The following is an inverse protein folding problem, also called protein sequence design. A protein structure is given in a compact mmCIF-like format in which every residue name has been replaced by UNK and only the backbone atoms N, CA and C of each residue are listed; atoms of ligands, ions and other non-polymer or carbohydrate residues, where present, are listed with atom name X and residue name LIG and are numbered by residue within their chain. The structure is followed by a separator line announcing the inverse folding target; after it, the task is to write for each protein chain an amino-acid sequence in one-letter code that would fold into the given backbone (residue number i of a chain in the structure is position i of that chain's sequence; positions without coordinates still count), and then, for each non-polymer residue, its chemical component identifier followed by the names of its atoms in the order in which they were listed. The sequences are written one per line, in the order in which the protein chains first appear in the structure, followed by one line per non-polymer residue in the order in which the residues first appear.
data_IF_644563408311
#
_entry.id   IF_644563408311
#
_cell.length_a   1.000
_cell.length_b   1.000
_cell.length_c   1.000
_cell.angle_alpha   90.00
_cell.angle_beta   90.00
_cell.angle_gamma   90.00
#
_symmetry.space_group_name_H-M   'P 1'
#
loop_
_entity.id
_entity.type
_entity.pdbx_description
1 polymer ?
#
# COMPACT_ATOMS: atom_id res chain seq x y z
N UNK A 1 38.89 34.62 -10.85
CA UNK A 1 39.40 33.23 -10.02
C UNK A 1 38.19 32.22 -9.98
N UNK A 2 38.52 31.19 -10.71
CA UNK A 2 37.22 30.31 -11.65
C UNK A 2 37.48 29.11 -10.06
N UNK A 3 36.47 28.85 -9.88
CA UNK A 3 35.81 28.15 -8.55
C UNK A 3 35.58 26.74 -9.43
N UNK A 4 36.92 25.48 -8.99
CA UNK A 4 36.76 24.43 -9.78
C UNK A 4 36.01 23.99 -8.62
N UNK A 5 34.45 23.15 -9.13
CA UNK A 5 33.84 22.26 -8.64
C UNK A 5 34.28 20.99 -9.08
N UNK A 6 34.75 20.00 -8.25
CA UNK A 6 34.92 19.14 -7.92
C UNK A 6 33.82 17.84 -7.78
N UNK A 7 33.62 17.57 -9.16
CA UNK A 7 32.52 16.57 -8.89
C UNK A 7 33.80 14.73 -9.08
N UNK A 8 33.07 14.44 -7.63
CA UNK A 8 33.51 13.08 -7.24
C UNK A 8 32.88 12.10 -7.90
N UNK A 9 33.10 11.74 -9.12
CA UNK A 9 31.87 10.71 -9.63
C UNK A 9 32.67 9.91 -8.89
N UNK A 10 31.91 8.72 -8.04
CA UNK A 10 32.28 7.39 -7.65
C UNK A 10 31.77 6.20 -8.67
N UNK A 11 32.92 6.32 -9.21
CA UNK A 11 33.00 5.05 -10.25
C UNK A 11 32.69 3.40 -9.04
N UNK A 12 31.17 3.08 -9.71
CA UNK A 12 31.20 1.67 -9.02
C UNK A 12 31.17 0.49 -9.85
N UNK A 13 32.19 -0.34 -9.22
CA UNK A 13 32.78 -1.58 -9.34
C UNK A 13 31.65 -2.40 -8.76
N UNK A 14 31.52 -3.28 -10.31
CA UNK A 14 30.37 -4.74 -9.52
C UNK A 14 30.78 -5.56 -8.54
N UNK A 15 29.87 -5.01 -7.56
CA UNK A 15 29.72 -6.02 -6.08
C UNK A 15 29.13 -4.68 -5.23
N UNK A 16 27.91 -4.55 -5.62
CA UNK A 16 27.07 -3.73 -4.23
C UNK A 16 26.69 -4.19 -2.94
N UNK A 17 27.62 -4.06 -1.94
CA UNK A 17 26.82 -3.64 -0.88
C UNK A 17 26.15 -2.65 -0.30
N UNK A 18 25.09 -2.77 -0.15
CA UNK A 18 24.84 -1.66 0.26
C UNK A 18 25.77 -0.70 1.30
N UNK A 19 25.08 0.83 0.76
CA UNK A 19 26.20 1.48 1.96
C UNK A 19 25.83 2.82 2.27
N UNK A 20 25.93 3.28 3.18
CA UNK A 20 25.90 4.97 4.54
C UNK A 20 26.74 5.46 3.04
N UNK A 21 25.92 6.90 2.78
CA UNK A 21 26.66 8.10 2.26
C UNK A 21 25.94 9.49 2.76
N UNK A 22 26.84 10.44 1.85
CA UNK A 22 26.47 11.90 2.47
C UNK A 22 26.05 12.43 1.31
N UNK A 23 25.54 13.13 0.90
CA UNK A 23 25.15 13.91 -0.20
C UNK A 23 25.20 15.63 -0.40
N UNK A 24 25.71 15.73 -0.94
CA UNK A 24 26.25 17.39 -0.86
C UNK A 24 24.59 18.53 -1.27
N UNK A 25 23.60 17.76 -0.86
CA UNK A 25 22.25 18.80 -1.62
C UNK A 25 21.41 17.91 -2.20
N UNK A 26 19.80 18.62 -2.12
CA UNK A 26 18.92 17.54 -3.54
C UNK A 26 18.56 18.56 -4.01
N UNK A 27 19.16 19.27 -5.13
CA UNK A 27 19.34 19.78 -6.53
C UNK A 27 19.17 19.02 -7.50
N UNK A 28 17.87 19.02 -8.27
CA UNK A 28 18.10 17.95 -9.18
C UNK A 28 19.05 18.72 -10.30
N UNK A 29 19.29 17.64 -10.86
CA UNK A 29 20.72 17.56 -12.11
C UNK A 29 20.21 17.55 -13.36
N UNK A 30 19.47 18.43 -14.18
CA UNK A 30 18.77 18.33 -15.80
C UNK A 30 19.96 17.50 -16.27
N UNK A 31 21.28 17.53 -16.67
CA UNK A 31 22.23 16.69 -17.26
C UNK A 31 22.43 15.83 -17.48
N UNK A 32 21.65 15.05 -16.40
CA UNK A 32 22.12 13.10 -16.23
C UNK A 32 20.67 12.55 -17.05
N UNK A 33 20.17 13.51 -17.66
CA UNK A 33 19.27 12.57 -18.96
C UNK A 33 19.27 12.17 -19.99
N UNK A 34 18.95 11.00 -20.22
CA UNK A 34 19.12 9.85 -20.83
C UNK A 34 17.78 10.02 -21.87
N UNK A 35 17.41 9.98 -23.11
CA UNK A 35 15.95 9.68 -24.09
C UNK A 35 16.27 8.27 -24.17
N UNK A 36 15.16 7.49 -23.78
CA UNK A 36 14.99 5.93 -23.54
C UNK A 36 13.49 5.85 -24.49
N UNK A 37 12.82 4.68 -24.91
CA UNK A 37 11.51 4.17 -25.63
C UNK A 37 11.31 3.12 -24.81
N UNK A 38 10.18 3.34 -24.72
CA UNK A 38 8.90 2.12 -24.09
C UNK A 38 8.46 1.38 -24.97
N UNK A 39 8.30 0.20 -25.57
CA UNK A 39 7.46 -0.22 -26.49
C UNK A 39 6.46 -1.47 -26.40
N UNK A 40 4.97 -0.75 -26.00
CA UNK A 40 3.81 -1.16 -25.20
C UNK A 40 3.46 -2.38 -26.08
N UNK A 41 2.66 -3.12 -25.41
CA UNK A 41 1.90 -4.58 -25.77
C UNK A 41 1.34 -4.26 -27.27
N UNK A 42 0.84 -3.30 -27.00
CA UNK A 42 0.09 -2.99 -28.44
C UNK A 42 0.78 -2.47 -29.36
N UNK A 43 2.24 -2.67 -29.61
CA UNK A 43 3.14 -1.99 -30.32
C UNK A 43 3.51 -0.76 -30.62
N UNK A 44 2.57 0.09 -29.96
CA UNK A 44 3.10 1.78 -29.77
C UNK A 44 4.39 1.90 -28.83
N UNK A 45 5.00 2.87 -29.49
CA UNK A 45 6.27 3.07 -28.64
C UNK A 45 5.95 5.00 -28.18
N UNK A 46 6.60 4.70 -26.91
CA UNK A 46 6.79 6.25 -25.65
C UNK A 46 8.01 6.60 -25.76
N UNK A 47 8.60 7.55 -26.18
CA UNK A 47 9.66 8.08 -25.99
C UNK A 47 9.91 8.85 -24.37
N UNK A 48 10.75 8.82 -23.98
CA UNK A 48 10.56 9.68 -22.66
C UNK A 48 12.23 10.01 -22.59
N UNK A 49 12.39 10.87 -21.62
CA UNK A 49 13.66 11.62 -21.22
C UNK A 49 13.42 10.69 -19.43
N UNK A 50 14.87 9.46 -19.28
CA UNK A 50 14.81 9.25 -18.31
C UNK A 50 16.03 9.74 -17.60
N UNK A 51 15.50 10.04 -16.18
CA UNK A 51 16.61 10.62 -14.74
C UNK A 51 16.21 9.91 -14.11
N UNK A 52 18.13 9.05 -13.51
CA UNK A 52 17.85 7.36 -12.73
C UNK A 52 18.98 7.73 -11.87
N UNK A 53 18.38 7.06 -10.51
CA UNK A 53 19.51 6.52 -9.59
C UNK A 53 19.64 7.95 -8.58
N UNK A 54 18.72 9.19 -7.88
CA UNK A 54 18.94 10.15 -7.73
C UNK A 54 18.65 9.99 -6.39
N UNK A 55 19.44 10.53 -5.75
CA UNK A 55 18.92 10.47 -4.03
C UNK A 55 18.54 11.52 -3.57
N UNK A 56 17.14 11.13 -3.17
CA UNK A 56 16.07 12.01 -2.17
C UNK A 56 16.72 12.53 -0.91
N UNK A 57 17.22 11.79 -0.09
CA UNK A 57 18.08 12.51 1.45
C UNK A 57 19.77 12.69 1.03
N UNK A 58 20.07 13.64 1.62
CA UNK A 58 21.38 13.91 1.95
C UNK A 58 22.10 13.13 3.52
N UNK A 59 21.60 12.35 4.20
CA UNK A 59 22.22 11.25 4.93
C UNK A 59 21.31 9.60 4.50
N UNK A 60 22.08 9.19 3.36
CA UNK A 60 21.76 7.95 2.95
C UNK A 60 22.06 6.81 3.75
N UNK A 61 21.49 6.13 4.20
CA UNK A 61 21.58 4.86 5.25
C UNK A 61 21.24 3.30 4.60
N UNK A 62 20.46 3.79 3.32
CA UNK A 62 21.10 2.31 2.64
C UNK A 62 20.94 2.93 1.02
N UNK A 63 21.84 3.37 0.16
CA UNK A 63 22.37 3.71 -0.68
C UNK A 63 21.65 2.88 -1.91
N UNK A 64 21.08 1.59 -1.96
CA UNK A 64 20.64 0.50 -2.87
C UNK A 64 19.42 0.98 -2.82
N UNK A 65 18.48 1.28 -1.88
CA UNK A 65 16.99 2.00 -1.59
C UNK A 65 16.56 3.84 -1.84
N UNK A 66 17.44 4.00 -1.43
CA UNK A 66 17.25 5.51 -1.51
C UNK A 66 17.61 6.26 -2.22
N UNK A 67 17.22 5.98 -3.71
CA UNK A 67 17.21 6.85 -4.63
C UNK A 67 15.41 7.07 -5.63
N UNK A 68 15.41 7.31 -5.88
CA UNK A 68 14.52 7.37 -7.35
C UNK A 68 14.97 7.74 -8.66
N UNK A 69 13.94 7.26 -9.29
CA UNK A 69 14.10 7.32 -11.27
C UNK A 69 13.16 8.49 -11.38
N UNK A 70 13.26 8.99 -12.10
CA UNK A 70 11.96 10.03 -13.08
C UNK A 70 12.16 10.05 -14.34
N UNK A 71 11.16 10.02 -14.84
CA UNK A 71 10.75 9.57 -16.22
C UNK A 71 9.68 10.79 -16.92
N UNK A 72 10.06 11.35 -18.18
CA UNK A 72 9.25 12.41 -18.41
C UNK A 72 8.93 12.17 -19.65
N UNK A 73 7.53 11.71 -20.04
CA UNK A 73 7.34 11.49 -21.56
C UNK A 73 7.34 12.66 -22.45
N UNK A 74 8.23 12.70 -24.07
CA UNK A 74 7.89 13.70 -24.57
C UNK A 74 6.58 14.64 -24.75
N UNK A 75 6.38 15.89 -24.21
CA UNK A 75 5.57 16.95 -24.45
C UNK A 75 4.82 16.77 -22.76
N UNK A 76 5.22 16.49 -22.22
CA UNK A 76 5.21 16.62 -21.00
C UNK A 76 5.89 17.97 -20.13
N UNK A 77 5.07 18.94 -19.49
CA UNK A 77 5.55 20.40 -19.07
C UNK A 77 4.77 20.50 -17.60
N UNK A 78 5.21 21.81 -17.18
CA UNK A 78 5.39 21.69 -15.46
C UNK A 78 4.29 21.71 -14.62
N UNK A 79 2.69 21.28 -15.60
CA UNK A 79 1.61 21.61 -15.34
C UNK A 79 0.94 19.81 -15.53
N UNK A 80 1.79 18.81 -15.73
CA UNK A 80 1.51 17.89 -15.82
C UNK A 80 1.63 16.86 -14.62
N UNK A 81 0.64 16.32 -14.38
CA UNK A 81 0.52 15.42 -12.88
C UNK A 81 1.87 14.36 -12.92
N UNK A 82 2.21 14.17 -11.49
CA UNK A 82 2.86 12.96 -11.20
C UNK A 82 2.39 11.89 -10.99
N UNK A 83 2.95 10.68 -11.27
CA UNK A 83 2.14 9.27 -11.42
C UNK A 83 3.16 8.52 -10.55
N UNK A 84 3.09 8.36 -8.99
CA UNK A 84 3.97 8.13 -8.08
C UNK A 84 3.52 6.51 -8.24
N UNK A 85 4.51 5.67 -8.61
CA UNK A 85 4.49 4.00 -7.93
C UNK A 85 5.16 3.80 -7.34
N UNK A 86 5.23 2.98 -6.27
CA UNK A 86 5.73 2.35 -5.36
C UNK A 86 5.88 0.44 -5.47
N UNK A 87 6.86 0.00 -5.56
CA UNK A 87 7.11 -1.33 -5.85
C UNK A 87 7.42 -2.28 -4.13
N UNK A 88 6.95 -1.82 -3.40
CA UNK A 88 6.65 -2.40 -2.27
C UNK A 88 5.55 -3.28 -2.14
N UNK A 89 6.28 -4.72 -1.94
CA UNK A 89 5.23 -5.80 -1.95
C UNK A 89 5.80 -6.91 -0.11
N UNK A 90 4.89 -7.31 0.62
CA UNK A 90 5.17 -7.31 1.86
C UNK A 90 6.05 -7.16 2.70
N UNK A 91 6.01 -5.62 2.57
CA UNK A 91 6.85 -4.65 3.26
C UNK A 91 8.30 -5.13 2.95
N UNK A 92 8.48 -5.89 2.38
CA UNK A 92 10.14 -5.81 1.79
C UNK A 92 10.35 -4.29 1.03
N UNK A 93 11.76 -4.26 1.14
CA UNK A 93 12.40 -3.43 0.41
C UNK A 93 12.03 -3.47 -1.55
N UNK A 94 12.06 -2.41 -1.79
CA UNK A 94 11.50 -2.09 -3.28
C UNK A 94 12.76 -0.90 -4.06
N UNK A 95 13.84 -1.54 -5.24
CA UNK A 95 13.91 -0.63 -5.93
C UNK A 95 14.14 -0.15 -6.52
N UNK A 96 14.21 1.67 -7.02
CA UNK A 96 14.21 2.39 -8.45
C UNK A 96 13.99 1.42 -9.36
N UNK A 97 13.24 1.53 -10.51
CA UNK A 97 13.88 0.72 -11.45
C UNK A 97 12.83 1.22 -12.57
N UNK A 98 12.95 0.97 -13.84
CA UNK A 98 12.10 1.51 -14.94
C UNK A 98 10.65 1.09 -15.25
N UNK A 99 10.29 1.79 -15.99
CA UNK A 99 8.73 1.84 -16.46
C UNK A 99 8.84 0.11 -17.03
N UNK A 100 7.27 -0.21 -16.75
CA UNK A 100 7.07 -1.63 -16.97
C UNK A 100 6.04 -1.17 -18.05
N UNK A 101 5.95 -1.88 -19.10
CA UNK A 101 4.94 -1.60 -20.66
C UNK A 101 3.56 -2.76 -19.99
N UNK A 102 3.64 -3.41 -19.10
CA UNK A 102 2.61 -4.41 -19.09
C UNK A 102 1.83 -4.25 -17.56
N UNK A 103 2.28 -2.43 -16.56
CA UNK A 103 1.38 -2.27 -15.59
C UNK A 103 1.32 -0.85 -15.86
N UNK A 104 0.71 0.16 -14.89
CA UNK A 104 0.32 0.95 -14.43
C UNK A 104 1.69 2.47 -15.02
N UNK A 105 2.90 1.54 -14.78
CA UNK A 105 3.89 2.71 -15.07
C UNK A 105 4.20 2.88 -16.53
N UNK A 106 4.17 2.10 -17.17
CA UNK A 106 4.06 2.17 -18.88
C UNK A 106 2.57 2.96 -19.12
N UNK A 107 1.67 2.50 -18.48
CA UNK A 107 0.51 3.12 -19.13
C UNK A 107 0.32 4.29 -18.37
N UNK A 108 1.09 5.43 -17.30
CA UNK A 108 0.88 6.65 -16.76
C UNK A 108 2.30 7.15 -18.13
N UNK A 109 2.91 6.38 -18.78
CA UNK A 109 3.85 7.32 -19.60
C UNK A 109 2.97 7.55 -21.23
N UNK A 110 2.50 6.00 -21.41
CA UNK A 110 1.67 6.38 -22.89
C UNK A 110 0.25 7.33 -22.43
N UNK A 111 0.09 7.81 -21.62
CA UNK A 111 -1.13 8.87 -21.36
C UNK A 111 -0.54 10.01 -20.78
N UNK A 112 0.83 9.84 -20.87
CA UNK A 112 1.34 11.52 -21.08
C UNK A 112 2.06 12.21 -19.72
N UNK A 113 1.54 11.16 -18.66
CA UNK A 113 1.90 11.52 -16.94
C UNK A 113 3.27 11.38 -16.66
N UNK A 114 3.89 12.36 -16.39
CA UNK A 114 5.16 12.00 -15.48
C UNK A 114 5.48 11.45 -14.67
N UNK A 115 6.29 10.20 -14.64
CA UNK A 115 6.31 8.90 -13.56
C UNK A 115 7.73 9.52 -12.76
N UNK A 116 7.51 9.05 -11.86
CA UNK A 116 8.12 8.65 -10.46
C UNK A 116 7.93 7.68 -10.03
N UNK A 117 9.21 6.94 -9.69
CA UNK A 117 9.39 5.16 -9.24
C UNK A 117 10.73 5.73 -8.13
N UNK A 118 9.86 5.84 -6.84
CA UNK A 118 11.08 5.98 -6.14
C UNK A 118 11.63 4.42 -5.39
N UNK A 119 12.40 4.12 -4.42
CA UNK A 119 12.97 3.27 -3.84
C UNK A 119 12.72 3.13 -2.56
N UNK A 120 11.84 2.19 -1.94
CA UNK A 120 12.09 2.05 -0.16
C UNK A 120 12.89 0.89 0.14
N UNK A 121 13.19 0.90 1.40
CA UNK A 121 13.87 0.38 2.54
C UNK A 121 12.56 -0.44 2.86
N UNK A 122 13.24 -2.15 2.98
CA UNK A 122 11.66 -2.34 3.59
C UNK A 122 12.44 -3.59 5.05
N UNK A 123 11.77 -4.47 5.59
CA UNK A 123 12.21 -5.19 6.68
C UNK A 123 13.59 -6.05 6.27
N UNK A 124 13.92 -6.30 4.98
CA UNK A 124 14.80 -6.94 3.88
C UNK A 124 15.79 -6.80 4.14
N UNK A 125 15.60 -5.11 4.14
CA UNK A 125 17.03 -4.22 3.54
C UNK A 125 18.03 -3.81 4.74
N UNK A 126 19.37 -3.90 4.40
CA UNK A 126 20.41 -4.19 5.82
C UNK A 126 21.92 -3.82 4.80
N UNK A 127 22.42 -3.17 5.62
CA UNK A 127 23.57 -2.36 5.64
C UNK A 127 24.49 -3.03 6.49
N UNK A 128 25.52 -3.72 5.91
CA UNK A 128 26.52 -4.46 7.32
C UNK A 128 25.46 -5.94 7.30
N UNK A 129 26.04 -5.44 9.24
CA UNK A 129 24.95 -6.76 9.68
C UNK A 129 23.46 -6.34 10.35
N UNK A 130 23.27 -4.80 10.18
CA UNK A 130 21.97 -3.89 10.69
C UNK A 130 21.04 -3.99 9.68
N UNK A 131 19.82 -4.16 10.13
CA UNK A 131 18.85 -4.20 9.42
C UNK A 131 17.96 -2.45 9.11
N UNK A 132 18.43 -1.76 8.02
CA UNK A 132 17.97 -0.64 7.87
C UNK A 132 16.55 -0.20 7.32
N UNK A 133 15.50 -1.09 7.48
CA UNK A 133 14.23 -1.15 6.31
C UNK A 133 13.32 -1.39 7.72
N UNK A 134 13.12 -1.67 9.12
CA UNK A 134 12.12 -1.76 9.73
C UNK A 134 11.36 -0.99 10.06
N UNK A 135 9.91 -0.82 10.47
CA UNK A 135 8.77 0.21 9.95
C UNK A 135 9.22 1.67 11.34
N UNK A 136 9.23 2.46 10.71
CA UNK A 136 8.30 2.92 9.83
C UNK A 136 9.40 3.01 8.36
N UNK A 137 10.40 2.74 8.48
CA UNK A 137 11.59 3.45 6.94
C UNK A 137 11.13 3.40 5.67
N UNK A 138 9.48 2.54 5.43
CA UNK A 138 9.59 2.71 3.80
C UNK A 138 8.42 3.79 3.62
N UNK A 139 7.40 4.12 4.95
CA UNK A 139 6.80 5.72 4.19
C UNK A 139 8.06 6.41 4.81
N UNK A 140 8.94 6.71 5.61
CA UNK A 140 10.18 8.06 5.26
C UNK A 140 10.75 8.01 4.02
N UNK A 141 10.91 6.78 3.29
CA UNK A 141 11.87 7.00 2.61
C UNK A 141 10.73 7.87 1.00
N UNK A 142 9.54 7.27 1.25
CA UNK A 142 8.52 7.38 0.05
C UNK A 142 8.09 9.05 0.37
N UNK A 143 7.66 9.51 1.39
CA UNK A 143 7.54 10.64 1.85
C UNK A 143 8.89 11.97 1.48
N UNK A 144 10.07 11.23 2.01
CA UNK A 144 11.28 12.00 1.39
C UNK A 144 11.04 12.39 -0.20
N UNK A 145 10.64 11.13 -0.46
CA UNK A 145 10.92 11.17 -2.19
C UNK A 145 9.54 12.16 -2.85
N UNK A 146 8.60 12.31 -2.04
CA UNK A 146 7.50 13.36 -2.43
C UNK A 146 8.02 14.99 -1.98
N UNK A 147 8.86 14.80 -1.25
CA UNK A 147 9.23 16.16 -0.77
C UNK A 147 10.42 16.66 -1.36
N UNK A 148 11.30 15.55 -2.18
CA UNK A 148 12.59 15.82 -2.99
C UNK A 148 11.43 16.61 -4.70
N UNK A 149 10.51 16.14 -4.63
CA UNK A 149 9.95 16.65 -5.73
C UNK A 149 9.23 18.20 -5.65
N UNK A 150 8.84 17.92 -4.93
CA UNK A 150 8.29 19.56 -3.89
C UNK A 150 9.60 20.41 -4.64
N UNK A 151 10.71 20.15 -3.76
CA UNK A 151 12.05 20.95 -3.82
C UNK A 151 12.46 21.29 -5.19
N UNK A 152 12.27 20.46 -5.48
CA UNK A 152 12.91 20.62 -7.46
C UNK A 152 11.49 20.68 -8.09
N UNK A 153 10.01 21.12 -7.90
CA UNK A 153 9.61 21.64 -8.59
C UNK A 153 9.18 22.18 -9.83
N UNK A 154 9.92 23.69 -9.80
CA UNK A 154 10.46 24.67 -10.50
C UNK A 154 11.73 24.36 -11.58
N UNK A 155 12.40 23.10 -11.34
CA UNK A 155 13.52 22.67 -11.98
C UNK A 155 13.34 21.48 -12.72
N UNK A 156 12.08 20.57 -12.25
CA UNK A 156 11.59 19.30 -12.77
C UNK A 156 10.73 19.35 -13.58
N UNK A 157 10.45 18.78 -14.91
CA UNK A 157 9.03 18.91 -15.33
C UNK A 157 8.08 17.91 -14.44
N UNK A 158 6.25 18.63 -14.49
CA UNK A 158 5.73 17.91 -13.70
C UNK A 158 5.15 19.11 -12.49
N UNK A 159 4.25 18.77 -12.28
CA UNK A 159 3.27 19.67 -11.21
C UNK A 159 3.39 18.73 -9.64
N UNK A 160 4.39 18.88 -8.88
CA UNK A 160 4.27 18.34 -8.11
C UNK A 160 3.22 18.80 -6.56
N UNK A 161 2.27 19.54 -7.31
CA UNK A 161 0.91 20.14 -6.28
C UNK A 161 -0.63 18.72 -6.71
N UNK A 162 -0.05 17.89 -7.81
CA UNK A 162 -0.82 16.98 -8.48
C UNK A 162 0.01 15.76 -8.22
N UNK A 163 0.67 15.18 -7.57
CA UNK A 163 1.33 13.77 -6.93
C UNK A 163 -0.15 12.65 -7.09
N UNK A 164 0.11 11.77 -7.86
CA UNK A 164 -1.22 11.13 -7.79
C UNK A 164 -0.11 9.42 -7.04
N UNK A 165 -0.17 9.28 -6.08
CA UNK A 165 0.47 7.44 -5.47
C UNK A 165 -0.23 6.47 -6.09
N UNK A 166 0.58 5.14 -6.41
CA UNK A 166 -0.16 4.25 -6.77
C UNK A 166 0.90 2.44 -5.78
N UNK A 167 0.18 1.83 -5.77
CA UNK A 167 0.74 0.77 -4.91
C UNK A 167 -0.47 -0.38 -4.62
N UNK A 168 0.32 -1.74 -4.59
CA UNK A 168 -0.15 -3.33 -4.49
C UNK A 168 -0.07 -3.54 -3.33
N UNK A 169 -1.44 -4.37 -2.24
CA UNK A 169 -0.60 -5.02 -1.15
C UNK A 169 -0.19 -3.89 -0.23
N UNK A 170 1.34 -4.27 0.66
CA UNK A 170 1.96 -3.32 0.92
C UNK A 170 2.01 -2.10 0.26
N UNK A 171 2.04 -2.45 -1.11
CA UNK A 171 2.58 -0.96 -1.44
C UNK A 171 1.10 -0.06 -1.87
N UNK A 172 -0.12 -1.13 -1.75
CA UNK A 172 -1.18 -0.28 -1.72
C UNK A 172 -1.32 0.31 -0.16
N UNK A 173 -0.76 -0.30 0.33
CA UNK A 173 -0.82 0.16 2.01
C UNK A 173 0.12 1.43 2.35
N UNK A 174 1.41 1.46 1.32
CA UNK A 174 2.54 2.87 1.64
C UNK A 174 2.10 4.05 0.52
N UNK A 175 0.71 3.75 -0.23
CA UNK A 175 -0.02 4.85 -1.10
C UNK A 175 -1.32 5.35 -0.04
N UNK A 176 -1.82 4.43 0.59
CA UNK A 176 -2.69 5.11 1.43
C UNK A 176 -2.21 5.50 2.94
N UNK A 177 -0.68 5.35 2.79
CA UNK A 177 -0.36 6.29 4.26
C UNK A 177 0.60 7.63 3.48
N UNK A 178 0.66 7.94 2.50
CA UNK A 178 0.82 8.89 1.70
C UNK A 178 -0.34 9.84 1.55
N UNK A 179 -1.13 9.32 1.14
CA UNK A 179 -2.53 9.83 1.14
C UNK A 179 -3.10 10.37 2.47
N UNK A 180 -2.77 9.08 3.81
CA UNK A 180 -3.64 9.77 4.97
C UNK A 180 -2.94 10.74 5.81
N UNK A 181 -1.61 10.42 5.44
CA UNK A 181 -0.34 11.29 6.85
C UNK A 181 0.52 12.45 6.23
N UNK A 182 -0.06 13.13 5.34
CA UNK A 182 0.75 14.23 4.46
C UNK A 182 1.50 15.54 5.54
N UNK A 183 2.15 15.57 5.93
CA UNK A 183 2.41 16.48 6.93
C UNK A 183 2.20 16.53 8.16
N UNK A 184 2.17 14.81 8.58
CA UNK A 184 1.67 14.49 10.20
C UNK A 184 3.56 14.54 10.75
N UNK A 185 3.24 15.48 11.96
CA UNK A 185 4.66 15.85 12.75
C UNK A 185 4.83 14.52 13.31
N UNK A 186 4.53 13.47 13.78
CA UNK A 186 5.00 12.22 14.38
C UNK A 186 6.57 11.49 12.82
N UNK A 187 6.38 12.17 11.77
CA UNK A 187 7.14 11.56 10.97
C UNK A 187 8.78 13.01 10.99
N UNK A 188 8.41 13.92 11.53
CA UNK A 188 9.07 15.11 11.43
C UNK A 188 10.64 14.89 11.78
N UNK A 189 10.61 14.15 13.06
CA UNK A 189 11.90 13.82 13.49
C UNK A 189 12.87 13.55 12.97
N UNK A 190 11.95 12.37 12.34
CA UNK A 190 13.02 10.81 11.49
C UNK A 190 13.28 11.42 9.91
N UNK A 191 12.23 12.44 9.41
CA UNK A 191 12.41 12.31 7.87
C UNK A 191 13.87 14.34 8.62
N UNK A 192 14.23 14.85 8.76
CA UNK A 192 15.06 15.87 9.32
C UNK A 192 16.28 14.71 9.44
N UNK A 193 16.45 13.62 10.45
CA UNK A 193 17.80 13.11 10.70
C UNK A 193 17.96 11.92 9.43
N UNK A 194 16.88 11.86 8.68
CA UNK A 194 17.73 11.79 7.10
C UNK A 194 17.82 12.18 5.91
N UNK A 195 17.82 14.04 6.69
CA UNK A 195 18.21 15.00 5.68
C UNK A 195 17.34 14.98 4.55
N UNK A 196 16.03 14.80 4.67
CA UNK A 196 15.00 15.13 3.88
C UNK A 196 14.69 16.34 3.47
N UNK A 197 14.34 16.87 2.27
CA UNK A 197 13.60 18.68 1.78
C UNK A 197 12.72 18.98 3.24
N UNK A 198 13.04 20.19 2.95
CA UNK A 198 11.77 20.72 3.95
C UNK A 198 10.87 21.70 3.20
N UNK A 199 10.46 20.52 3.08
CA UNK A 199 9.44 20.36 1.92
C UNK A 199 7.58 19.70 2.80
N UNK A 200 6.61 20.17 2.19
CA UNK A 200 5.25 19.50 2.33
C UNK A 200 5.51 17.96 1.67
N UNK A 201 4.69 17.14 2.48
CA UNK A 201 4.26 15.93 2.26
C UNK A 201 2.80 15.08 1.93
N UNK A 202 2.17 15.96 1.68
CA UNK A 202 0.87 15.37 1.20
C UNK A 202 0.93 15.28 0.27
N UNK A 203 -0.27 14.52 -0.44
CA UNK A 203 -0.63 14.06 -1.98
C UNK A 203 -1.96 14.54 -2.62
N UNK A 204 -1.97 14.63 -3.85
CA UNK A 204 -3.05 15.13 -4.60
C UNK A 204 -4.06 13.71 -4.34
N UNK A 205 -4.23 12.72 -4.59
CA UNK A 205 -4.67 11.58 -4.69
C UNK A 205 -3.96 10.29 -4.27
N UNK A 206 -4.54 9.48 -4.15
CA UNK A 206 -4.14 7.86 -3.81
C UNK A 206 -4.55 6.98 -4.20
N UNK A 207 -4.00 5.86 -5.27
CA UNK A 207 -4.81 4.86 -5.88
C UNK A 207 -4.13 3.49 -4.77
N UNK A 208 -5.21 2.32 -4.31
CA UNK A 208 -4.64 1.11 -3.28
C UNK A 208 -5.48 0.89 -4.28
N UNK A 209 -4.65 -0.44 -4.45
CA UNK A 209 -4.91 -2.03 -4.83
C UNK A 209 -4.42 -2.69 -3.54
N UNK A 210 -5.32 -3.46 -3.45
CA UNK A 210 -5.55 -4.19 -1.80
C UNK A 210 -4.87 -4.25 -1.08
N UNK A 211 -4.98 -2.79 -0.37
CA UNK A 211 -4.09 -2.15 0.38
C UNK A 211 -4.50 -3.00 1.91
N UNK A 212 -2.58 -3.31 2.71
CA UNK A 212 -2.78 -4.17 3.70
C UNK A 212 -2.73 -3.45 5.10
N UNK A 213 -3.78 -2.65 5.24
CA UNK A 213 -3.67 -1.88 6.39
C UNK A 213 -4.05 -1.98 7.88
N UNK A 214 -4.00 -1.32 8.71
CA UNK A 214 -5.35 -1.53 10.01
C UNK A 214 -4.36 -2.75 10.75
N UNK A 215 -2.98 -3.35 10.80
CA UNK A 215 -1.99 -4.52 11.28
C UNK A 215 -2.80 -5.12 12.41
N UNK A 216 -2.40 -4.07 13.07
CA UNK A 216 -2.86 -4.39 15.04
C UNK A 216 -4.25 -4.87 14.67
N UNK A 217 -5.03 -5.01 14.22
CA UNK A 217 -6.69 -5.81 14.30
C UNK A 217 -6.82 -6.46 12.68
N UNK A 218 -6.02 -6.53 11.95
CA UNK A 218 -5.92 -7.16 10.61
C UNK A 218 -6.32 -8.56 11.18
N UNK A 219 -5.73 -9.35 11.67
CA UNK A 219 -5.84 -10.75 12.51
C UNK A 219 -7.54 -10.95 13.05
N UNK A 220 -8.07 -9.81 13.93
CA UNK A 220 -9.16 -9.97 14.33
C UNK A 220 -10.65 -9.73 13.38
N UNK A 221 -10.36 -8.89 12.21
CA UNK A 221 -11.41 -8.75 10.91
C UNK A 221 -11.07 -10.56 10.50
N UNK A 222 -9.69 -11.08 9.94
CA UNK A 222 -9.81 -11.84 9.37
C UNK A 222 -10.09 -13.47 9.66
N UNK A 223 -10.03 -13.52 11.22
CA UNK A 223 -10.92 -14.58 11.75
C UNK A 223 -12.49 -14.36 11.78
N UNK A 224 -12.81 -13.11 11.75
CA UNK A 224 -14.50 -12.78 12.00
C UNK A 224 -14.97 -13.08 10.63
N UNK A 225 -14.38 -12.99 9.50
CA UNK A 225 -14.84 -13.39 8.19
C UNK A 225 -14.55 -14.87 8.06
N UNK A 226 -13.31 -15.06 7.96
CA UNK A 226 -13.25 -16.70 7.56
C UNK A 226 -13.37 -17.48 8.82
N UNK A 227 -13.70 -17.16 9.52
CA UNK A 227 -13.80 -18.68 10.81
C UNK A 227 -15.00 -20.03 10.28
N UNK A 228 -15.83 -19.20 9.71
CA UNK A 228 -17.01 -20.35 9.14
C UNK A 228 -16.55 -21.52 8.02
N UNK A 229 -15.19 -21.07 7.97
CA UNK A 229 -14.70 -21.75 7.12
C UNK A 229 -13.69 -23.02 7.73
N UNK A 230 -13.45 -22.90 9.00
CA UNK A 230 -12.33 -23.62 9.72
C UNK A 230 -13.32 -25.24 9.72
N UNK A 231 -14.25 -25.85 9.82
CA UNK A 231 -14.94 -26.96 9.88
C UNK A 231 -15.31 -27.68 8.06
N UNK A 232 -13.80 -27.84 7.48
CA UNK A 232 -14.55 -27.84 6.17
C UNK A 232 -13.08 -27.61 4.77
N UNK A 233 -12.52 -26.72 4.83
CA UNK A 233 -11.86 -25.83 3.35
C UNK A 233 -10.65 -25.49 4.48
N UNK A 234 -10.82 -25.11 5.46
CA UNK A 234 -9.43 -24.66 6.34
C UNK A 234 -9.04 -25.77 7.49
N UNK A 235 -7.52 -26.38 6.73
CA UNK A 235 -7.63 -27.59 8.03
C UNK A 235 -6.78 -26.77 9.19
N UNK A 236 -7.15 -26.56 10.13
CA UNK A 236 -6.80 -26.19 11.53
C UNK A 236 -6.82 -27.39 12.81
N UNK A 237 -5.86 -26.88 13.03
CA UNK A 237 -5.51 -28.03 14.59
C UNK A 237 -6.70 -27.55 15.54
N UNK A 238 -6.53 -27.91 16.79
CA UNK A 238 -7.61 -27.56 17.78
C UNK A 238 -7.29 -26.38 18.57
N UNK A 239 -5.51 -26.20 18.79
CA UNK A 239 -5.35 -24.85 19.38
C UNK A 239 -5.33 -23.61 18.26
N UNK A 240 -5.62 -24.24 16.89
CA UNK A 240 -5.99 -23.06 15.87
C UNK A 240 -7.07 -22.72 15.70
N UNK A 241 -7.93 -23.56 15.69
CA UNK A 241 -9.46 -23.56 15.77
C UNK A 241 -10.02 -22.45 17.48
N UNK A 242 -8.98 -22.77 18.64
CA UNK A 242 -9.39 -22.05 19.78
C UNK A 242 -9.11 -20.57 19.34
N UNK A 243 -7.45 -20.00 19.01
CA UNK A 243 -7.50 -18.89 18.53
C UNK A 243 -8.27 -18.06 17.40
N UNK A 244 -8.46 -18.70 16.61
CA UNK A 244 -9.45 -18.51 15.78
C UNK A 244 -10.99 -17.88 16.35
N UNK A 245 -11.48 -18.31 17.05
CA UNK A 245 -12.64 -18.17 17.90
C UNK A 245 -12.20 -16.69 18.59
N UNK A 246 -10.79 -16.96 19.81
CA UNK A 246 -10.65 -15.97 20.22
C UNK A 246 -10.52 -14.18 19.73
N UNK A 247 -9.89 -14.34 18.69
CA UNK A 247 -9.57 -13.58 17.60
C UNK A 247 -11.08 -13.32 17.22
N UNK A 248 -11.74 -13.78 16.53
CA UNK A 248 -13.36 -13.35 15.73
C UNK A 248 -14.16 -12.84 16.90
N UNK A 249 -13.79 -13.08 18.12
CA UNK A 249 -15.26 -12.91 19.24
C UNK A 249 -14.47 -11.13 19.88
N UNK A 250 -13.42 -10.93 19.45
CA UNK A 250 -13.00 -9.86 19.72
C UNK A 250 -13.47 -8.70 18.61
N UNK A 251 -14.37 -8.87 17.96
CA UNK A 251 -14.48 -8.31 16.17
C UNK A 251 -15.50 -6.97 16.68
N UNK A 252 -16.06 -7.36 17.53
CA UNK A 252 -17.45 -6.51 17.59
C UNK A 252 -17.05 -5.11 18.58
N UNK A 253 -16.39 -5.54 19.30
CA UNK A 253 -15.49 -4.10 20.43
C UNK A 253 -14.89 -3.51 19.57
N UNK A 254 -13.68 -4.16 18.39
CA UNK A 254 -13.11 -3.39 17.86
C UNK A 254 -13.67 -2.41 16.55
N UNK A 255 -14.69 -3.24 16.11
CA UNK A 255 -15.58 -2.54 15.21
C UNK A 255 -16.18 -1.18 15.71
N UNK A 256 -16.89 -1.43 16.47
CA UNK A 256 -17.53 -0.71 17.69
C UNK A 256 -16.54 0.84 18.09
N UNK A 257 -15.35 0.68 17.66
CA UNK A 257 -14.13 1.60 17.99
C UNK A 257 -14.30 2.75 16.72
N UNK A 258 -14.43 2.54 15.79
CA UNK A 258 -14.24 2.73 14.59
C UNK A 258 -15.65 3.75 14.00
N UNK A 259 -16.55 3.86 14.59
CA UNK A 259 -17.22 4.79 15.19
C UNK A 259 -17.97 5.18 13.69
N UNK A 260 -17.80 4.06 12.68
CA UNK A 260 -17.86 4.51 10.97
C UNK A 260 -19.86 4.36 11.11
N UNK A 261 -20.15 4.87 9.95
CA UNK A 261 -21.34 4.87 10.01
C UNK A 261 -21.47 4.42 8.27
N UNK A 262 -22.61 3.69 8.22
CA UNK A 262 -23.53 3.85 6.40
C UNK A 262 -24.20 5.11 5.76
N UNK A 263 -24.16 4.75 4.76
CA UNK A 263 -24.51 6.08 3.96
C UNK A 263 -26.02 6.76 4.31
N UNK A 264 -26.68 5.93 4.98
CA UNK A 264 -27.78 6.78 5.61
C UNK A 264 -27.66 6.99 6.89
N UNK A 265 -26.33 7.08 7.64
CA UNK A 265 -26.01 7.59 8.70
C UNK A 265 -26.32 6.41 9.99
N UNK A 266 -26.99 5.31 9.76
CA UNK A 266 -27.00 4.27 10.76
C UNK A 266 -25.25 4.11 11.04
N UNK A 267 -25.13 3.67 12.57
CA UNK A 267 -23.55 3.01 12.84
C UNK A 267 -23.71 2.01 12.25
N UNK A 268 -22.69 1.33 11.34
CA UNK A 268 -21.82 0.57 11.13
C UNK A 268 -21.11 -0.65 12.29
N UNK A 269 -21.92 -1.29 12.42
CA UNK A 269 -21.48 -2.74 13.79
C UNK A 269 -21.18 -3.95 12.80
N UNK A 270 -20.52 -4.56 13.81
CA UNK A 270 -20.38 -6.08 13.49
C UNK A 270 -21.96 -6.91 12.72
N UNK A 271 -23.19 -6.46 13.88
CA UNK A 271 -24.52 -6.93 13.69
C UNK A 271 -25.17 -6.69 11.98
N UNK A 272 -24.63 -5.69 11.67
CA UNK A 272 -25.16 -5.15 9.84
C UNK A 272 -24.04 -4.88 9.28
N UNK A 273 -22.81 -5.54 9.53
CA UNK A 273 -21.59 -5.82 8.33
C UNK A 273 -21.83 -6.62 7.31
N UNK A 274 -21.87 -7.41 7.74
CA UNK A 274 -22.02 -8.17 6.62
C UNK A 274 -23.15 -7.91 5.63
N UNK A 275 -24.30 -7.33 6.24
CA UNK A 275 -25.41 -7.05 4.82
C UNK A 275 -24.76 -5.67 3.77
N UNK A 276 -23.73 -4.96 4.65
CA UNK A 276 -23.13 -3.98 3.72
C UNK A 276 -21.94 -4.22 3.55
N UNK A 277 -21.29 -5.02 3.61
CA UNK A 277 -20.41 -5.92 2.95
C UNK A 277 -20.78 -6.66 1.60
N UNK A 278 -21.75 -7.41 1.83
CA UNK A 278 -23.06 -8.37 0.62
C UNK A 278 -23.25 -7.02 -0.29
N UNK A 279 -23.29 -6.03 -0.06
CA UNK A 279 -24.05 -4.54 -0.89
C UNK A 279 -22.93 -4.42 -1.87
N UNK A 280 -21.57 -4.47 -1.74
CA UNK A 280 -20.24 -4.58 -2.64
C UNK A 280 -20.48 -5.64 -3.35
N UNK A 281 -20.35 -6.75 -3.12
CA UNK A 281 -20.40 -8.02 -3.75
C UNK A 281 -21.29 -8.50 -4.49
N UNK A 282 -22.98 -8.04 -4.35
CA UNK A 282 -23.96 -7.70 -5.31
C UNK A 282 -24.02 -7.01 -6.30
N UNK A 283 -23.24 -6.24 -6.46
CA UNK A 283 -23.05 -4.76 -7.11
C UNK A 283 -21.72 -5.34 -8.19
N UNK A 284 -20.75 -5.73 -7.50
CA UNK A 284 -19.46 -6.29 -8.50
C UNK A 284 -19.85 -7.76 -9.26
N UNK A 285 -20.84 -8.70 -8.65
CA UNK A 285 -21.07 -9.87 -9.28
C UNK A 285 -22.75 -9.38 -10.35
N UNK A 286 -23.12 -8.20 -9.76
CA UNK A 286 -23.87 -7.75 -11.02
C UNK A 286 -23.42 -7.58 -12.26
N UNK A 287 -22.52 -6.48 -12.09
CA UNK A 287 -21.14 -5.88 -13.15
C UNK A 287 -20.98 -7.11 -14.29
N UNK A 288 -20.68 -8.15 -13.25
CA UNK A 288 -19.38 -9.19 -14.10
C UNK A 288 -20.45 -9.89 -14.53
N UNK A 289 -22.10 -10.15 -14.38
CA UNK A 289 -23.05 -10.74 -15.04
C UNK A 289 -23.55 -9.83 -16.55
N UNK A 290 -23.41 -8.59 -16.43
CA UNK A 290 -23.45 -7.50 -16.96
C UNK A 290 -22.43 -7.58 -18.52
N UNK A 291 -21.33 -7.57 -17.44
CA UNK A 291 -20.41 -7.78 -18.78
C UNK A 291 -19.99 -9.33 -19.46
N UNK A 292 -21.06 -10.11 -19.16
CA UNK A 292 -20.69 -11.59 -19.58
C UNK A 292 -20.31 -12.74 -19.35
N UNK A 293 -19.72 -12.13 -18.00
CA UNK A 293 -18.31 -13.52 -17.00
C UNK A 293 -19.48 -13.94 -16.87
N UNK A 294 -18.49 -15.62 -17.17
CA UNK A 294 -19.69 -17.40 -16.92
C UNK A 294 -19.15 -17.73 -15.57
N UNK A 295 -20.75 -17.00 -15.03
CA UNK A 295 -20.59 -17.17 -13.51
C UNK A 295 -20.76 -18.70 -12.60
N UNK A 296 -19.53 -18.89 -12.08
CA UNK A 296 -20.04 -20.57 -11.39
C UNK A 296 -21.09 -20.85 -10.86
N UNK A 297 -21.58 -21.80 -10.81
CA UNK A 297 -22.77 -22.48 -10.02
C UNK A 297 -22.05 -22.59 -8.31
N UNK A 298 -22.74 -22.74 -7.70
CA UNK A 298 -22.66 -22.54 -6.20
C UNK A 298 -21.72 -22.28 -5.97
N UNK A 299 -21.20 -20.76 -5.89
CA UNK A 299 -20.08 -20.12 -5.16
C UNK A 299 -20.68 -19.24 -4.64
N UNK A 300 -22.15 -19.26 -3.96
CA UNK A 300 -22.63 -18.72 -2.97
C UNK A 300 -23.74 -16.99 -3.78
N UNK A 301 -23.22 -16.90 -4.57
CA UNK A 301 -24.52 -15.92 -5.88
C UNK A 301 -25.58 -16.66 -5.61
N UNK A 302 -26.34 -15.72 -5.49
CA UNK A 302 -27.68 -16.32 -5.56
C UNK A 302 -28.41 -14.96 -6.52
N UNK A 303 -28.93 -15.70 -7.78
CA UNK A 303 -29.77 -15.14 -9.13
C UNK A 303 -31.15 -15.31 -9.24
N UNK A 304 -31.57 -14.38 -9.67
CA UNK A 304 -32.58 -14.42 -10.32
C UNK A 304 -32.61 -14.19 -11.63
N UNK A 305 -32.59 -14.66 -12.84
CA UNK A 305 -32.61 -14.93 -14.12
C UNK A 305 -30.77 -13.79 -14.38
N UNK A 306 -31.24 -12.82 -14.38
CA UNK A 306 -30.01 -11.96 -14.57
C UNK A 306 -29.50 -11.11 -13.82
N UNK A 307 -30.30 -11.04 -13.03
CA UNK A 307 -29.82 -9.86 -11.61
C UNK A 307 -29.59 -10.61 -10.32
N UNK A 308 -28.52 -10.70 -9.72
CA UNK A 308 -28.02 -11.17 -8.74
C UNK A 308 -28.87 -10.38 -7.22
N UNK A 309 -29.24 -11.21 -6.72
CA UNK A 309 -30.36 -10.92 -5.52
C UNK A 309 -29.62 -11.12 -4.22
N UNK A 310 -28.48 -11.69 -4.03
CA UNK A 310 -28.23 -11.83 -2.35
C UNK A 310 -26.99 -12.79 -2.68
N UNK A 311 -25.73 -12.53 -2.01
CA UNK A 311 -24.96 -13.68 -1.49
C UNK A 311 -24.82 -14.45 -0.28
N UNK A 312 -24.67 -15.82 -0.25
CA UNK A 312 -24.69 -16.14 0.77
C UNK A 312 -23.07 -16.65 1.49
N UNK A 313 -22.99 -15.82 2.06
CA UNK A 313 -21.65 -15.08 2.74
C UNK A 313 -20.64 -16.85 3.02
N UNK A 314 -21.53 -17.68 3.78
CA UNK A 314 -20.35 -18.94 4.20
C UNK A 314 -20.20 -19.74 3.09
N UNK A 315 -21.27 -19.84 2.36
CA UNK A 315 -20.65 -20.85 0.63
C UNK A 315 -19.92 -19.76 0.15
N UNK A 316 -19.92 -18.59 -0.12
CA UNK A 316 -19.29 -17.74 -1.12
C UNK A 316 -17.61 -18.20 -0.30
N UNK A 317 -17.61 -17.62 1.06
CA UNK A 317 -16.35 -17.47 1.40
C UNK A 317 -15.21 -19.09 1.75
N UNK A 318 -16.16 -20.13 1.51
CA UNK A 318 -16.03 -21.32 1.36
C UNK A 318 -15.67 -21.77 -0.71
N UNK A 319 -15.76 -20.99 -1.18
CA UNK A 319 -15.83 -21.00 -2.89
C UNK A 319 -14.34 -20.06 -2.51
N UNK A 320 -14.02 -18.58 -1.57
CA UNK A 320 -12.87 -18.18 -2.02
C UNK A 320 -11.65 -19.22 -1.15
N UNK A 321 -11.68 -19.20 -0.11
CA UNK A 321 -11.05 -20.39 0.77
C UNK A 321 -10.52 -21.55 -0.72
N UNK A 322 -11.52 -22.24 -0.99
CA UNK A 322 -11.08 -23.24 -1.95
C UNK A 322 -10.17 -22.81 -3.21
N UNK A 323 -10.15 -21.58 -3.31
CA UNK A 323 -9.13 -20.98 -5.15
C UNK A 323 -8.14 -20.78 -4.24
N UNK A 324 -7.24 -20.32 -3.09
CA UNK A 324 -6.05 -20.27 -2.56
C UNK A 324 -6.18 -20.04 -0.73
N UNK A 325 -5.26 -21.08 -0.63
CA UNK A 325 -5.55 -21.35 0.96
C UNK A 325 -5.26 -20.29 1.63
N UNK A 326 -5.98 -20.30 3.13
CA UNK A 326 -6.60 -19.33 4.07
C UNK A 326 -4.70 -19.00 4.54
N UNK A 327 -4.57 -18.37 5.55
CA UNK A 327 -3.53 -17.90 6.59
C UNK A 327 -4.38 -18.94 7.89
N UNK A 328 -3.39 -18.93 8.25
CA UNK A 328 -3.67 -19.92 9.83
C UNK A 328 -3.75 -18.81 11.07
N UNK A 329 -4.35 -18.72 11.85
CA UNK A 329 -4.42 -17.64 12.91
C UNK A 329 -3.26 -17.69 13.53
N UNK A 330 -3.00 -16.81 14.57
CA UNK A 330 -3.04 -15.65 13.72
C UNK A 330 -2.67 -15.51 12.37
N UNK A 331 -3.09 -14.88 11.58
CA UNK A 331 -2.55 -14.34 10.03
C UNK A 331 -1.87 -13.58 9.94
N UNK A 332 -1.36 -12.61 10.73
CA UNK A 332 -0.46 -11.50 10.79
C UNK A 332 0.54 -11.39 11.83
N UNK A 333 0.22 -10.98 12.91
CA UNK A 333 1.05 -11.54 14.31
C UNK A 333 1.16 -12.71 14.67
N UNK A 334 1.73 -13.52 13.59
CA UNK A 334 1.91 -15.29 13.83
C UNK A 334 3.22 -16.13 14.25
N UNK A 335 3.93 -14.94 15.22
CA UNK A 335 4.84 -15.61 15.99
C UNK A 335 4.60 -16.28 17.44
N UNK A 336 5.37 -17.18 18.01
CA UNK A 336 4.75 -17.37 18.80
C UNK A 336 4.69 -19.60 19.27
N UNK A 337 3.69 -19.17 20.34
CA UNK A 337 3.29 -20.53 20.69
C UNK A 337 2.41 -21.02 20.27
N UNK A 338 1.92 -20.40 18.73
CA UNK A 338 1.53 -21.22 17.58
C UNK A 338 1.92 -22.08 16.34
N UNK A 339 2.96 -20.99 16.13
CA UNK A 339 4.10 -21.13 14.84
C UNK A 339 5.38 -20.87 14.71
N UNK A 340 6.35 -21.37 14.85
CA UNK A 340 7.79 -20.96 14.69
C UNK A 340 7.95 -19.84 13.25
N UNK A 341 7.18 -19.69 12.45
CA UNK A 341 6.91 -18.82 11.60
C UNK A 341 6.50 -17.45 11.43
N UNK A 342 7.48 -16.66 11.62
CA UNK A 342 7.58 -15.42 11.78
C UNK A 342 7.13 -14.49 10.24
N UNK A 343 5.94 -13.92 10.64
CA UNK A 343 4.97 -13.35 9.29
C UNK A 343 6.23 -12.15 8.69
N UNK A 344 5.74 -11.53 7.72
CA UNK A 344 6.67 -10.20 7.30
C UNK A 344 5.93 -9.11 7.82
N UNK A 345 4.99 -9.01 8.79
CA UNK A 345 4.74 -8.09 10.09
C UNK A 345 5.15 -8.10 10.88
N UNK A 346 5.45 -9.42 11.95
CA UNK A 346 6.57 -9.34 12.70
C UNK A 346 7.76 -8.61 12.52
N UNK A 347 8.50 -9.36 11.21
CA UNK A 347 9.83 -8.57 10.90
C UNK A 347 9.52 -7.20 10.36
N UNK A 348 8.79 -6.59 9.98
CA UNK A 348 8.20 -5.32 9.72
C UNK A 348 8.82 -4.12 11.13
N UNK A 349 7.99 -4.84 12.13
CA UNK A 349 8.24 -4.35 13.75
C UNK A 349 9.31 -4.56 14.57
N UNK A 350 9.70 -5.68 13.80
CA UNK A 350 11.55 -5.90 14.52
C UNK A 350 12.61 -5.05 14.51
N UNK A 351 13.36 -5.24 15.26
CA UNK A 351 14.88 -4.06 15.71
C UNK A 351 15.69 -4.38 14.29
N UNK A 352 16.85 -3.63 14.38
CA UNK A 352 17.79 -3.22 13.72
C UNK A 352 18.79 -4.72 13.65
N UNK A 353 18.23 -5.44 15.09
CA UNK A 353 19.45 -6.90 14.92
C UNK A 353 18.86 -8.31 14.25
N UNK A 354 17.42 -7.66 13.96
CA UNK A 354 16.86 -8.36 12.86
C UNK A 354 16.13 -9.53 13.56
N UNK A 355 16.05 -9.29 15.00
CA UNK A 355 14.47 -9.88 15.61
C UNK A 355 13.04 -9.19 14.77
N UNK A 356 12.20 -10.50 15.42
CA UNK A 356 10.81 -10.35 14.79
C UNK A 356 10.39 -10.05 16.33
N UNK A 357 9.06 -9.27 16.42
CA UNK A 357 8.17 -9.52 17.44
C UNK A 357 6.78 -9.52 16.99
N UNK A 358 5.90 -9.99 18.12
CA UNK A 358 4.73 -9.41 18.35
C UNK A 358 4.13 -8.02 18.59
N UNK A 359 3.20 -7.77 18.08
CA UNK A 359 2.44 -6.58 17.79
C UNK A 359 1.44 -6.03 17.99
N UNK A 360 0.39 -7.38 18.25
CA UNK A 360 -0.68 -6.72 18.94
C UNK A 360 -1.12 -7.27 20.31
N UNK A 361 -2.25 -7.18 20.87
CA UNK A 361 -2.51 -7.35 22.39
C UNK A 361 -2.59 -8.92 22.53
N UNK A 362 -3.10 -9.31 21.71
CA UNK A 362 -3.58 -10.64 21.54
C UNK A 362 -2.28 -11.73 21.73
N UNK A 363 -1.28 -11.19 20.34
CA UNK A 363 -0.52 -12.16 20.02
C UNK A 363 0.66 -11.66 21.63
N UNK A 364 0.83 -10.85 21.93
CA UNK A 364 1.57 -10.60 23.04
C UNK A 364 0.92 -11.19 24.28
N UNK A 365 0.08 -11.27 24.41
CA UNK A 365 -0.59 -11.62 25.53
C UNK A 365 -0.39 -13.80 25.98
N UNK A 366 -0.46 -13.97 24.63
CA UNK A 366 -0.25 -15.04 24.29
C UNK A 366 1.51 -15.47 24.09
N UNK A 367 2.33 -14.58 24.31
CA UNK A 367 3.94 -14.62 24.24
C UNK A 367 4.01 -14.84 25.57
N UNK A 368 3.76 -13.58 26.45
CA UNK A 368 4.28 -12.87 27.06
C UNK A 368 5.11 -11.25 26.52
N UNK A 369 4.94 -11.16 25.71
CA UNK A 369 5.86 -10.08 25.03
C UNK A 369 4.93 -8.86 25.44
N UNK A 370 5.62 -7.77 25.43
CA UNK A 370 5.36 -6.36 25.24
C UNK A 370 4.92 -4.93 24.63
N UNK A 371 4.47 -4.59 24.43
CA UNK A 371 4.25 -3.38 23.34
C UNK A 371 4.45 -2.06 24.26
N UNK A 372 5.59 -2.11 23.91
CA UNK A 372 6.19 0.04 24.66
C UNK A 372 5.89 0.49 23.95
N UNK A 373 6.48 1.64 24.42
CA UNK A 373 6.01 3.33 23.83
C UNK A 373 6.52 3.36 22.22
N UNK A 374 7.57 2.54 22.00
CA UNK A 374 8.52 2.62 20.91
C UNK A 374 7.75 2.57 19.65
N UNK A 375 7.31 0.83 19.97
CA UNK A 375 6.83 -0.10 19.31
C UNK A 375 5.11 0.29 19.22
N UNK A 376 4.65 1.14 19.97
CA UNK A 376 3.04 1.19 19.15
C UNK A 376 3.24 2.73 18.73
N UNK A 377 3.99 3.56 18.79
CA UNK A 377 4.27 4.97 17.78
C UNK A 377 4.70 4.13 16.61
N UNK A 378 5.70 3.03 16.28
CA UNK A 378 5.88 2.63 15.13
C UNK A 378 4.64 1.63 14.10
N UNK A 379 3.95 1.23 15.17
CA UNK A 379 2.30 0.73 14.78
C UNK A 379 1.64 1.82 14.35
N UNK A 380 1.39 2.89 14.95
CA UNK A 380 0.63 4.27 14.70
C UNK A 380 1.15 4.79 13.74
N UNK A 381 2.57 5.02 13.24
CA UNK A 381 2.96 5.22 12.05
C UNK A 381 2.70 4.49 10.48
N UNK A 382 2.46 3.45 10.94
CA UNK A 382 2.01 2.20 9.95
C UNK A 382 0.57 2.16 9.71
N UNK A 383 -0.24 3.10 10.36
CA UNK A 383 -1.77 2.95 10.50
C UNK A 383 -2.10 3.73 9.78
N UNK A 384 -3.02 3.71 8.45
CA UNK A 384 -3.31 4.66 7.52
C UNK A 384 -4.38 4.91 8.70
N UNK A 385 -5.61 4.21 9.01
CA UNK A 385 -6.88 4.42 10.18
C UNK A 385 -6.94 5.32 10.86
N UNK A 386 -5.27 5.29 11.75
CA UNK A 386 -4.99 6.10 12.96
C UNK A 386 -4.77 7.46 12.64
N UNK A 387 -4.02 7.86 11.20
CA UNK A 387 -3.48 9.12 10.63
C UNK A 387 -5.19 9.81 10.02
N UNK A 388 -5.49 9.07 10.09
CA UNK A 388 -7.23 9.82 9.37
C UNK A 388 -8.01 10.68 10.72
N UNK A 389 -7.53 10.21 11.77
CA UNK A 389 -7.89 10.45 12.90
C UNK A 389 -7.42 11.75 13.60
N UNK A 390 -6.02 12.11 12.99
CA UNK A 390 -4.92 12.74 13.60
C UNK A 390 -4.95 13.99 12.58
N UNK A 391 -4.10 14.85 12.87
CA UNK A 391 -3.98 16.93 12.21
C UNK A 391 -3.09 15.84 11.54
N UNK A 392 -3.54 16.40 10.02
CA UNK A 392 -2.07 15.90 8.99
C UNK A 392 -2.84 16.02 7.74
N UNK A 393 -2.74 16.25 6.49
CA UNK A 393 -3.22 16.52 5.44
C UNK A 393 -3.27 15.29 5.04
N UNK A 394 -4.91 15.07 3.99
CA UNK A 394 -5.42 14.36 3.48
C UNK A 394 -5.51 13.97 1.97
N UNK A 395 -4.81 13.21 1.41
CA UNK A 395 -5.77 13.15 0.07
C UNK A 395 -6.90 13.67 -0.78
N UNK A 396 -7.36 14.94 -1.39
CA UNK A 396 -8.81 14.78 -1.49
C UNK A 396 -9.36 13.18 -2.48
N UNK A 397 -8.82 12.52 -3.09
CA UNK A 397 -9.10 11.58 -4.04
C UNK A 397 -8.73 10.65 -4.05
N UNK A 398 -9.29 9.50 -3.79
CA UNK A 398 -8.96 8.09 -3.43
C UNK A 398 -9.46 6.79 -4.40
N UNK A 399 -8.52 5.83 -4.74
CA UNK A 399 -9.43 5.00 -6.09
C UNK A 399 -8.82 4.00 -4.59
N UNK A 400 -9.76 2.98 -4.53
CA UNK A 400 -9.50 1.81 -3.97
C UNK A 400 -9.79 0.85 -4.06
N UNK A 401 -9.12 -0.55 -5.10
CA UNK A 401 -9.65 -1.30 -5.38
C UNK A 401 -8.84 -3.35 -4.47
N UNK A 402 -10.03 -3.52 -3.73
CA UNK A 402 -9.88 -5.33 -3.77
C UNK A 402 -10.41 -5.98 -4.24
N UNK A 403 -9.96 -7.57 -4.89
CA UNK A 403 -10.61 -8.32 -5.33
C UNK A 403 -11.72 -9.15 -4.49
N UNK A 404 -12.73 -9.48 -5.07
CA UNK A 404 -14.01 -10.27 -4.45
C UNK A 404 -13.30 -11.97 -4.23
N UNK A 405 -12.16 -12.34 -4.89
CA UNK A 405 -11.37 -13.64 -4.30
C UNK A 405 -10.54 -13.17 -3.22
N UNK A 406 -10.10 -11.94 -3.30
CA UNK A 406 -8.37 -11.76 -2.64
C UNK A 406 -8.99 -12.04 -0.36
N UNK A 407 -7.96 -13.67 -0.38
CA UNK A 407 -8.00 -13.58 0.94
C UNK A 407 -6.72 -13.16 1.80
N UNK A 408 -6.19 -12.53 1.31
CA UNK A 408 -4.54 -12.10 1.74
C UNK A 408 -4.86 -11.01 3.14
N UNK A 409 -5.92 -10.43 2.68
CA UNK A 409 -6.65 -9.98 4.01
C UNK A 409 -7.91 -10.14 4.29
N UNK A 410 -8.67 -9.46 4.77
CA UNK A 410 -10.49 -9.88 5.17
C UNK A 410 -10.61 -8.26 4.59
N UNK A 411 -11.78 -8.95 3.94
CA UNK A 411 -12.63 -7.20 3.31
C UNK A 411 -13.01 -6.51 4.04
N UNK A 412 -13.26 -6.57 5.57
CA UNK A 412 -13.09 -5.40 5.88
C UNK A 412 -12.47 -4.22 5.72
N UNK A 413 -10.55 -4.48 5.97
CA UNK A 413 -9.79 -4.16 6.04
C UNK A 413 -9.68 -2.33 4.61
N UNK A 414 -9.86 -3.28 3.61
CA UNK A 414 -10.23 -1.83 2.72
C UNK A 414 -11.69 -1.17 2.58
N UNK A 415 -12.70 -2.11 3.36
CA UNK A 415 -14.23 -1.55 3.39
C UNK A 415 -14.16 -0.75 4.38
N UNK A 416 -13.47 -0.63 6.00
CA UNK A 416 -13.54 0.31 6.33
C UNK A 416 -12.54 1.74 6.34
N UNK A 417 -11.18 1.19 5.75
CA UNK A 417 -11.03 2.44 5.29
C UNK A 417 -11.62 3.57 4.45
N UNK A 418 -12.44 3.04 3.25
CA UNK A 418 -13.45 3.49 2.35
C UNK A 418 -14.30 4.23 2.91
N UNK A 419 -14.66 3.23 3.47
CA UNK A 419 -15.76 3.52 4.43
C UNK A 419 -15.98 5.08 5.74
N UNK A 420 -14.38 4.86 6.31
CA UNK A 420 -13.90 6.05 7.14
C UNK A 420 -13.60 7.46 6.40
N UNK A 421 -12.78 7.14 5.08
CA UNK A 421 -12.36 8.55 4.63
C UNK A 421 -14.12 8.63 3.78
N UNK A 422 -15.47 8.21 3.32
CA UNK A 422 -16.34 8.78 3.21
C UNK A 422 -17.28 8.99 4.02
N UNK A 423 -16.90 9.01 4.87
CA UNK A 423 -17.56 9.37 6.34
C UNK A 423 -16.87 10.92 6.83
N UNK A 424 -15.76 10.76 6.25
CA UNK A 424 -14.79 12.05 6.61
C UNK A 424 -15.47 13.14 5.28
N UNK A 425 -15.88 12.61 3.96
CA UNK A 425 -16.41 13.54 3.19
C UNK A 425 -15.09 13.34 1.93
N UNK A 426 -13.83 12.99 2.34
CA UNK A 426 -13.60 12.67 1.11
C UNK A 426 -14.07 12.07 -0.30
N UNK A 427 -13.47 12.44 -1.67
CA UNK A 427 -14.12 11.43 -2.94
C UNK A 427 -13.63 10.44 -3.00
N UNK A 428 -14.55 8.82 -3.10
CA UNK A 428 -13.79 7.75 -3.06
C UNK A 428 -14.29 6.93 -3.81
N UNK A 429 -13.92 6.20 -4.91
CA UNK A 429 -14.32 5.47 -5.82
C UNK A 429 -13.60 3.99 -5.12
N UNK A 430 -14.89 3.13 -4.60
CA UNK A 430 -14.34 1.82 -4.18
C UNK A 430 -14.94 0.94 -4.91
N UNK A 431 -14.88 -0.12 -5.31
CA UNK A 431 -14.84 -1.41 -5.39
C UNK A 431 -14.30 -2.74 -5.38
N UNK A 432 -14.98 -3.88 -5.30
CA UNK A 432 -14.36 -5.59 -4.94
C UNK A 432 -14.48 -5.80 -6.52
N UNK A 433 -13.15 -5.59 -7.04
CA UNK A 433 -13.68 -6.33 -8.49
C UNK A 433 -13.84 -8.08 -8.67
N UNK A 434 -14.65 -8.39 -9.42
CA UNK A 434 -15.51 -9.41 -9.44
C UNK A 434 -14.02 -10.59 -10.32
N UNK A 435 -14.35 -11.75 -9.63
CA UNK A 435 -12.84 -12.87 -9.59
C UNK A 435 -11.51 -12.33 -9.56
N UNK A 436 -11.18 -11.00 -8.72
CA UNK A 436 -9.58 -10.89 -8.90
C UNK A 436 -9.44 -11.26 -7.49
N UNK A 437 -8.11 -11.72 -7.27
CA UNK A 437 -7.50 -12.36 -6.35
C UNK A 437 -6.45 -10.76 -5.75
N UNK A 438 -5.49 -11.57 -4.99
CA UNK A 438 -4.43 -10.31 -4.35
C UNK A 438 -3.75 -9.35 -5.45
N UNK A 439 -3.92 -9.23 -6.27
CA UNK A 439 -2.97 -8.26 -7.55
C UNK A 439 -4.09 -6.58 -7.52
N UNK A 440 -2.73 -5.76 -8.33
CA UNK A 440 -2.74 -4.62 -9.14
C UNK A 440 -2.61 -4.90 -10.57
N UNK A 441 -2.89 -3.55 -10.94
CA UNK A 441 -2.68 -3.33 -12.43
C UNK A 441 -3.36 -3.76 -13.78
N UNK A 442 -4.77 -4.01 -12.72
CA UNK A 442 -6.06 -4.23 -13.49
C UNK A 442 -6.96 -3.27 -13.82
N UNK A 443 -7.46 -3.28 -14.69
CA UNK A 443 -8.34 -2.34 -15.17
C UNK A 443 -8.22 -0.68 -15.29
N UNK A 444 -6.71 -0.83 -15.84
CA UNK A 444 -6.21 0.19 -15.85
C UNK A 444 -6.92 1.36 -17.30
N UNK A 445 -7.84 1.02 -17.73
CA UNK A 445 -8.83 1.85 -18.60
C UNK A 445 -9.82 2.51 -17.43
N UNK A 446 -9.96 2.00 -16.65
CA UNK A 446 -10.87 3.03 -15.38
C UNK A 446 -10.11 3.81 -14.62
N UNK A 447 -9.14 2.69 -14.24
CA UNK A 447 -8.00 4.21 -13.37
C UNK A 447 -7.62 5.43 -14.07
N UNK A 448 -7.18 5.02 -15.08
CA UNK A 448 -6.31 6.31 -16.54
C UNK A 448 -7.73 7.66 -16.26
N UNK A 449 -9.13 6.61 -16.93
CA UNK A 449 -10.09 7.65 -17.36
C UNK A 449 -11.07 8.13 -15.97
N UNK A 450 -10.72 7.26 -14.76
CA UNK A 450 -10.80 8.44 -13.33
C UNK A 450 -9.60 9.26 -12.88
N UNK A 451 -8.53 8.91 -12.99
CA UNK A 451 -7.30 10.16 -13.02
C UNK A 451 -7.12 11.02 -13.75
N UNK A 452 -7.95 10.92 -15.39
CA UNK A 452 -8.17 12.17 -16.25
C UNK A 452 -9.42 13.00 -15.79
N UNK A 453 -10.83 12.32 -15.23
CA UNK A 453 -11.71 12.94 -14.69
C UNK A 453 -11.32 14.21 -13.47
N UNK A 454 -10.18 13.62 -12.91
CA UNK A 454 -9.39 14.47 -11.48
C UNK A 454 -8.47 15.96 -12.20
N UNK A 455 -8.78 15.63 -13.36
CA UNK A 455 -8.03 17.57 -14.25
C UNK A 455 -9.03 18.15 -14.70
#
# INVERSE_FOLDING_TARGET
MRKLYLVVAVAVLAGCSAKTATIEGLTFDPSICTEKTLTMPDGESVVYDAYEDIYFVTNVEDSTYQTLNFYVPKGAGQDTPIFLRTYVGGFMAAKACGPNPHDATGRALKEGYVLCIPGARGWNSKVGETFTGRAPASILDLKAAVRYLRHNDKAMPGDAEKIITDGTSAGGAMSSLLGSSGNSEIFEPLLEAMGAAKERDDVYAAVCYCPIVDLEHADVMYEWLYACTNTGVRALNEEQIRVSEELKNMYADYQSTLGLKLPDGTPLTADNYTDYLKSFLIESAQRALDEGYPMPRNIGVIRRRQTVTDIDMPTYLSYVAGTTSLKNPPAFDSMGVLSDFQSPENLLFGDSTGSAVNFTPYSCSCTGSQIDSNLQERINMMNPMYHLDQQSDKAQHWYIRHGARDRDTAFQVPVNLATKLMNQGYEVDFTLPWNRGHEGDYNLNDLFSWIKSLE
#
